data_IF_791458186645
#
_entry.id   IF_791458186645
#
_cell.length_a   1.000
_cell.length_b   1.000
_cell.length_c   1.000
_cell.angle_alpha   90.00
_cell.angle_beta   90.00
_cell.angle_gamma   90.00
#
_symmetry.space_group_name_H-M   'P 1'
#
loop_
_entity.id
_entity.type
_entity.pdbx_description
1 polymer ?
#
# COMPACT_ATOMS: atom_id res chain seq x y z
N UNK A 1 1.26 2.50 -15.97
CA UNK A 1 0.19 1.96 -15.51
C UNK A 1 -1.13 2.86 -15.78
N UNK A 2 -2.55 2.39 -15.94
CA UNK A 2 -3.26 3.07 -17.09
C UNK A 2 -3.95 3.63 -15.03
N UNK A 3 -3.91 4.65 -15.09
CA UNK A 3 -4.89 5.50 -14.64
C UNK A 3 -5.95 4.32 -13.32
N UNK A 4 -6.50 4.33 -14.39
CA UNK A 4 -7.63 3.09 -13.84
C UNK A 4 -7.40 1.87 -13.12
N UNK A 5 -6.44 1.17 -13.64
CA UNK A 5 -5.78 -0.10 -13.21
C UNK A 5 -5.18 -0.18 -12.22
N UNK A 6 -4.57 1.15 -11.89
CA UNK A 6 -4.39 1.96 -10.40
C UNK A 6 -5.31 1.96 -8.62
N UNK A 7 -6.69 2.82 -9.36
CA UNK A 7 -7.50 2.79 -8.70
C UNK A 7 -8.23 1.45 -8.07
N UNK A 8 -8.60 0.78 -9.43
CA UNK A 8 -9.04 -0.47 -8.73
C UNK A 8 -8.46 -1.53 -8.06
N UNK A 9 -6.66 -1.02 -7.85
CA UNK A 9 -6.18 -1.74 -6.90
C UNK A 9 -6.36 -1.48 -5.56
N UNK A 10 -6.16 0.17 -5.52
CA UNK A 10 -6.45 0.76 -4.19
C UNK A 10 -7.74 0.48 -3.80
N UNK A 11 -8.96 0.53 -4.60
CA UNK A 11 -10.06 0.29 -4.06
C UNK A 11 -10.05 -1.18 -3.26
N UNK A 12 -9.05 -2.31 -3.95
CA UNK A 12 -9.39 -3.74 -3.66
C UNK A 12 -8.56 -3.99 -2.20
N UNK A 13 -7.38 -3.33 -2.03
CA UNK A 13 -6.53 -2.73 -0.86
C UNK A 13 -7.63 -1.95 0.19
N UNK A 14 -8.23 -1.34 0.30
CA UNK A 14 -8.96 -0.52 1.16
C UNK A 14 -10.55 -1.34 1.36
N UNK A 15 -11.04 -2.17 0.71
CA UNK A 15 -11.77 -3.16 0.99
C UNK A 15 -11.40 -4.34 2.29
N UNK A 16 -9.99 -4.44 2.04
CA UNK A 16 -9.38 -5.61 3.03
C UNK A 16 -9.18 -5.07 4.03
N UNK A 17 -8.75 -3.56 4.08
CA UNK A 17 -8.18 -2.85 5.25
C UNK A 17 -9.22 -2.72 5.92
N UNK A 18 -10.70 -2.70 5.29
CA UNK A 18 -11.91 -2.15 5.91
C UNK A 18 -12.25 -3.65 6.41
N UNK A 19 -11.84 -4.82 6.01
CA UNK A 19 -12.28 -6.15 6.85
C UNK A 19 -11.58 -5.87 7.89
N UNK A 20 -10.30 -5.98 7.85
CA UNK A 20 -9.53 -5.85 8.54
C UNK A 20 -10.17 -4.97 10.02
N UNK A 21 -10.12 -4.36 9.89
CA UNK A 21 -10.86 -3.10 10.83
C UNK A 21 -11.72 -3.39 11.58
N UNK A 22 -12.97 -4.13 10.85
CA UNK A 22 -13.95 -4.76 11.47
C UNK A 22 -13.49 -5.84 11.93
N UNK A 23 -12.92 -6.43 11.56
CA UNK A 23 -13.11 -8.33 12.17
C UNK A 23 -11.48 -8.30 13.48
N UNK A 24 -10.98 -7.32 13.13
CA UNK A 24 -9.58 -7.66 14.19
C UNK A 24 -9.89 -7.25 15.60
N UNK A 25 -9.33 -7.97 16.22
CA UNK A 25 -9.46 -8.06 17.65
C UNK A 25 -8.12 -7.69 18.39
N UNK A 26 -7.17 -7.99 18.19
CA UNK A 26 -6.05 -7.66 18.25
C UNK A 26 -5.18 -5.79 18.19
N UNK A 27 -5.42 -5.01 19.39
CA UNK A 27 -4.76 -4.04 18.95
C UNK A 27 -3.95 -3.43 17.77
N UNK A 28 -2.85 -3.98 18.21
CA UNK A 28 -1.52 -3.82 17.04
C UNK A 28 -2.14 -4.20 15.57
N UNK A 29 -2.58 -5.18 15.27
CA UNK A 29 -3.57 -5.25 13.95
C UNK A 29 -4.17 -4.11 13.65
N UNK A 30 -5.09 -3.60 14.74
CA UNK A 30 -5.54 -2.42 14.62
C UNK A 30 -4.96 -1.07 13.91
N UNK A 31 -4.57 -0.90 15.15
CA UNK A 31 -3.20 0.01 14.10
C UNK A 31 -2.35 0.02 13.20
N UNK A 32 -2.31 -1.14 12.32
CA UNK A 32 -2.00 -1.55 10.91
C UNK A 32 -2.65 -1.01 10.17
N UNK A 33 -4.11 -1.65 10.46
CA UNK A 33 -5.06 -0.93 9.27
C UNK A 33 -5.25 0.06 9.05
N UNK A 34 -5.05 0.77 10.79
CA UNK A 34 -5.36 2.28 10.84
C UNK A 34 -4.77 3.03 9.65
N UNK A 35 -3.23 2.75 9.74
CA UNK A 35 -2.31 3.55 9.20
C UNK A 35 -2.19 2.96 7.75
N UNK A 36 -2.44 1.86 7.45
CA UNK A 36 -2.97 1.27 5.78
C UNK A 36 -3.79 1.94 5.54
N UNK A 37 -4.50 2.35 5.75
CA UNK A 37 -5.97 2.87 5.57
C UNK A 37 -5.79 4.52 5.29
N UNK A 38 -4.63 4.91 6.57
CA UNK A 38 -4.06 6.85 5.61
C UNK A 38 -3.74 6.69 4.40
N UNK A 39 -2.53 5.70 4.51
CA UNK A 39 -1.69 5.45 3.46
C UNK A 39 -2.52 5.24 1.63
N UNK A 40 -3.13 4.58 2.04
CA UNK A 40 -4.13 4.25 0.88
C UNK A 40 -5.45 5.12 -0.14
N UNK A 41 -5.58 6.06 1.22
CA UNK A 41 -6.67 7.32 1.47
C UNK A 41 -5.70 8.15 0.48
N UNK A 42 -4.61 8.43 1.07
CA UNK A 42 -3.42 9.05 0.18
C UNK A 42 -3.22 9.05 -1.01
N UNK A 43 -3.02 8.48 -1.27
CA UNK A 43 -2.43 7.09 -2.79
C UNK A 43 -3.69 7.00 -3.61
N UNK A 44 -4.90 7.79 -3.39
CA UNK A 44 -6.23 7.20 -3.87
C UNK A 44 -6.40 9.00 -4.28
N UNK A 45 -6.46 9.59 -3.11
CA UNK A 45 -6.23 11.24 -3.48
C UNK A 45 -5.41 11.81 -4.73
N UNK A 46 -4.18 11.35 -4.59
CA UNK A 46 -2.78 11.91 -5.42
C UNK A 46 -2.82 11.03 -6.91
N UNK A 47 -3.51 10.10 -7.21
CA UNK A 47 -4.19 9.90 -8.69
C UNK A 47 -2.84 8.93 -9.02
N UNK A 48 -2.79 8.45 -10.49
CA UNK A 48 -1.77 7.64 -10.68
C UNK A 48 -1.11 8.36 -12.49
N UNK A 49 -0.46 8.60 -12.68
CA UNK A 49 0.21 9.50 -13.81
C UNK A 49 1.80 8.74 -13.58
N UNK A 50 2.04 7.58 -12.85
CA UNK A 50 3.51 6.70 -13.08
C UNK A 50 4.13 5.92 -13.60
N UNK A 51 4.79 6.46 -14.07
CA UNK A 51 5.63 5.50 -15.77
C UNK A 51 6.49 4.31 -14.67
N UNK A 52 5.78 2.79 -15.34
CA UNK A 52 6.49 2.06 -14.47
C UNK A 52 7.59 1.65 -14.92
N UNK A 53 8.92 2.19 -16.33
CA UNK A 53 10.16 2.33 -16.08
C UNK A 53 10.89 3.20 -15.21
N UNK A 54 10.19 4.37 -14.98
CA UNK A 54 10.88 5.23 -13.52
C UNK A 54 10.47 4.69 -12.41
N UNK A 55 9.90 3.59 -12.27
CA UNK A 55 8.94 3.26 -10.57
C UNK A 55 10.20 1.81 -10.48
N UNK A 56 10.16 1.33 -11.40
CA UNK A 56 11.50 -0.27 -11.77
C UNK A 56 12.66 0.23 -11.40
N UNK A 57 13.47 1.04 -12.02
CA UNK A 57 14.55 1.70 -11.53
C UNK A 57 14.49 2.49 -10.13
N UNK A 58 13.84 2.94 -9.69
CA UNK A 58 13.71 3.94 -8.27
C UNK A 58 14.16 2.58 -7.15
N UNK A 59 12.92 1.53 -7.43
CA UNK A 59 12.85 -0.16 -6.60
C UNK A 59 14.38 -0.64 -6.67
N UNK A 60 15.21 -0.42 -7.76
CA UNK A 60 16.68 -1.02 -7.70
C UNK A 60 17.66 -0.92 -6.67
N UNK A 61 18.33 -2.00 -6.29
CA UNK A 61 18.29 -3.27 -6.36
C UNK A 61 17.40 -4.30 -5.56
N UNK A 62 16.43 -4.98 -6.52
CA UNK A 62 15.44 -5.73 -5.42
C UNK A 62 15.93 -6.84 -4.51
N UNK A 63 17.22 -6.64 -4.96
CA UNK A 63 18.22 -8.04 -3.55
C UNK A 63 18.18 -7.45 -2.17
N UNK A 64 17.60 -7.48 -1.44
CA UNK A 64 17.72 -7.17 0.18
C UNK A 64 18.43 -8.62 0.49
N UNK A 65 19.28 -8.20 1.52
CA UNK A 65 19.95 -9.29 2.33
C UNK A 65 19.49 -9.24 3.99
N UNK A 66 19.26 -9.75 4.49
CA UNK A 66 19.15 -9.70 6.00
C UNK A 66 19.99 -9.26 6.88
N UNK A 67 20.17 -7.96 7.62
CA UNK A 67 21.13 -7.53 8.01
C UNK A 67 20.22 -7.22 9.88
N UNK A 68 21.43 -6.91 11.01
CA UNK A 68 20.77 -7.02 12.15
C UNK A 68 19.63 -6.23 12.63
N UNK A 69 19.03 -6.30 13.14
CA UNK A 69 17.65 -5.30 13.12
C UNK A 69 17.89 -3.51 13.60
N UNK A 70 17.66 -2.54 13.10
CA UNK A 70 18.23 -1.55 13.53
C UNK A 70 17.42 -1.22 14.87
#
# INVERSE_FOLDING_TARGET
MKPSDFVKYLQRMIALTDTGLTFTKDPFDRERYEDLRSLLSEMLNQGSDLDAEEVAEVLKPTSAYATPLM
#
